data_IF_759316759768
#
_entry.id   IF_759316759768
#
_cell.length_a   1.000
_cell.length_b   1.000
_cell.length_c   1.000
_cell.angle_alpha   90.00
_cell.angle_beta   90.00
_cell.angle_gamma   90.00
#
_symmetry.space_group_name_H-M   'P 1'
#
loop_
_entity.id
_entity.type
_entity.pdbx_description
1 polymer ?
#
# COMPACT_ATOMS: atom_id res chain seq x y z
N UNK A 1 4.55 -21.79 22.19
CA UNK A 1 4.32 -22.53 20.81
C UNK A 1 3.36 -24.08 20.72
N UNK A 2 2.35 -23.95 19.81
CA UNK A 2 1.51 -25.05 20.34
C UNK A 2 2.61 -26.20 19.28
N UNK A 3 1.94 -27.62 20.39
CA UNK A 3 2.72 -28.63 19.27
C UNK A 3 2.59 -29.14 17.96
N UNK A 4 2.17 -28.52 17.45
CA UNK A 4 1.05 -28.73 16.17
C UNK A 4 2.22 -27.61 14.82
N UNK A 5 2.95 -26.69 15.62
CA UNK A 5 3.92 -26.14 14.75
C UNK A 5 5.22 -26.73 14.73
N UNK A 6 5.81 -27.41 14.11
CA UNK A 6 6.94 -27.57 13.32
C UNK A 6 7.52 -26.79 12.87
N UNK A 7 8.47 -25.75 12.74
CA UNK A 7 9.08 -24.22 12.00
C UNK A 7 10.71 -25.01 11.54
N UNK A 8 11.16 -26.21 12.19
CA UNK A 8 12.54 -27.15 12.07
C UNK A 8 13.45 -26.36 10.77
N UNK A 9 12.21 -26.88 9.49
CA UNK A 9 12.22 -26.98 7.92
C UNK A 9 12.02 -25.21 7.69
N UNK A 10 11.88 -23.93 8.23
CA UNK A 10 11.50 -22.69 7.94
C UNK A 10 12.57 -22.23 7.30
N UNK A 11 12.23 -21.87 5.94
CA UNK A 11 13.24 -20.97 5.82
C UNK A 11 12.50 -19.12 5.73
N UNK A 12 13.83 -19.11 6.21
CA UNK A 12 13.61 -17.44 6.22
C UNK A 12 13.59 -16.66 5.32
N UNK A 13 12.22 -15.61 4.67
CA UNK A 13 11.72 -14.46 3.81
C UNK A 13 11.84 -15.73 2.25
N UNK A 14 11.19 -16.45 2.09
CA UNK A 14 10.85 -17.96 1.11
C UNK A 14 9.86 -17.09 0.09
N UNK A 15 8.76 -16.76 0.41
CA UNK A 15 8.17 -15.44 -0.09
C UNK A 15 8.47 -13.99 -0.21
N UNK A 16 9.09 -13.39 0.20
CA UNK A 16 9.57 -12.21 0.28
C UNK A 16 9.58 -11.19 -1.27
N UNK A 17 10.50 -11.95 -1.48
CA UNK A 17 11.08 -11.58 -3.35
C UNK A 17 9.58 -11.73 -4.33
N UNK A 18 8.64 -12.24 -3.57
CA UNK A 18 7.79 -12.39 -4.38
C UNK A 18 6.12 -11.80 -3.97
N UNK A 19 6.75 -11.47 -2.65
CA UNK A 19 5.91 -10.21 -2.42
C UNK A 19 6.29 -8.84 -2.52
N UNK A 20 7.72 -8.78 -3.13
CA UNK A 20 8.03 -7.48 -3.38
C UNK A 20 7.63 -7.33 -5.14
N UNK A 21 8.04 -8.45 -5.78
CA UNK A 21 7.56 -8.41 -7.16
C UNK A 21 6.43 -8.20 -7.89
N UNK A 22 5.66 -8.76 -6.97
CA UNK A 22 4.21 -8.64 -7.52
C UNK A 22 2.88 -8.33 -6.60
N UNK A 23 3.07 -7.24 -5.32
CA UNK A 23 2.26 -6.94 -4.61
C UNK A 23 1.89 -5.37 -5.00
N UNK A 24 0.54 -5.07 -5.46
CA UNK A 24 0.39 -3.48 -5.37
C UNK A 24 0.27 -3.11 -4.23
N UNK A 25 0.96 -3.54 -3.07
CA UNK A 25 0.59 -3.15 -1.78
C UNK A 25 1.70 -1.99 -1.83
N UNK A 26 1.03 -0.72 -1.42
CA UNK A 26 2.23 0.27 -0.85
C UNK A 26 1.61 0.83 0.51
N UNK A 27 3.32 0.62 0.90
CA UNK A 27 3.51 0.97 2.32
C UNK A 27 3.11 2.54 2.68
N UNK A 28 2.51 3.30 3.28
CA UNK A 28 2.47 4.32 3.68
C UNK A 28 3.67 4.37 4.61
N UNK A 29 4.14 5.78 4.28
CA UNK A 29 4.83 6.34 5.87
C UNK A 29 4.73 6.65 6.67
N UNK A 30 5.32 6.76 7.95
CA UNK A 30 4.93 6.78 9.09
C UNK A 30 3.43 7.96 9.58
N UNK A 31 4.31 9.04 9.58
CA UNK A 31 3.41 10.11 9.45
C UNK A 31 2.17 10.36 8.62
N UNK A 32 1.81 9.98 7.14
CA UNK A 32 1.59 9.87 6.44
C UNK A 32 -0.15 8.79 7.45
N UNK A 33 0.81 7.45 7.46
CA UNK A 33 -0.34 6.69 8.00
C UNK A 33 -0.81 6.96 9.55
N UNK A 34 -0.47 7.81 10.42
CA UNK A 34 -0.97 8.23 11.35
C UNK A 34 -1.76 9.56 11.19
N UNK A 35 -2.13 9.88 9.95
CA UNK A 35 -3.59 10.48 9.76
C UNK A 35 -4.76 10.01 9.16
N UNK A 36 -4.44 8.86 9.07
CA UNK A 36 -5.45 8.39 7.77
C UNK A 36 -5.96 6.96 8.78
N UNK A 37 -6.95 6.40 9.40
CA UNK A 37 -7.74 5.71 9.98
C UNK A 37 -8.10 4.28 9.12
N UNK A 38 -8.04 4.26 7.77
CA UNK A 38 -8.17 3.28 7.12
C UNK A 38 -7.80 3.17 5.93
N UNK A 39 -7.70 2.44 4.83
CA UNK A 39 -7.52 2.40 3.27
C UNK A 39 -8.42 2.89 2.73
N UNK A 40 -9.33 3.19 3.37
CA UNK A 40 -11.07 3.44 2.19
C UNK A 40 -10.75 5.32 2.41
N UNK A 41 -10.35 5.76 3.49
CA UNK A 41 -10.08 7.22 3.86
C UNK A 41 -9.05 7.58 3.02
N UNK A 42 -7.54 6.58 3.06
CA UNK A 42 -6.56 6.91 2.14
C UNK A 42 -6.80 7.20 0.41
N UNK A 43 -7.74 6.06 0.04
CA UNK A 43 -8.08 6.02 -1.46
C UNK A 43 -8.94 7.41 -1.69
N UNK A 44 -10.18 7.69 -0.79
CA UNK A 44 -10.93 8.84 -1.15
C UNK A 44 -10.28 9.94 -1.37
N UNK A 45 -9.30 9.93 -0.65
CA UNK A 45 -7.98 11.44 -0.73
C UNK A 45 -7.27 11.73 -1.89
N UNK A 46 -6.52 10.42 -2.16
CA UNK A 46 -5.79 10.35 -3.46
C UNK A 46 -6.97 10.56 -4.81
N UNK A 47 -7.89 9.65 -4.89
CA UNK A 47 -9.14 9.79 -5.82
C UNK A 47 -9.60 11.15 -5.67
N UNK A 48 -9.80 12.18 -4.85
CA UNK A 48 -9.66 13.75 -4.68
C UNK A 48 -9.09 14.26 -5.25
N UNK A 49 -7.93 14.02 -4.92
CA UNK A 49 -6.46 14.53 -5.45
C UNK A 49 -6.37 14.54 -7.41
N UNK A 50 -6.57 13.48 -7.93
CA UNK A 50 -6.26 12.76 -8.77
C UNK A 50 -7.03 13.78 -9.92
N UNK A 51 -8.79 14.33 -9.37
CA UNK A 51 -9.37 14.71 -9.85
C UNK A 51 -9.03 16.29 -9.91
N UNK A 52 -8.88 16.79 -9.01
CA UNK A 52 -7.87 17.91 -9.14
C UNK A 52 -7.14 18.39 -10.30
N UNK A 53 -5.91 17.41 -10.51
CA UNK A 53 -4.93 17.58 -11.23
C UNK A 53 -5.30 17.36 -12.38
N UNK A 54 -6.16 15.82 -13.11
CA UNK A 54 -6.50 16.44 -14.15
C UNK A 54 -7.25 17.07 -14.12
N UNK A 55 -8.33 17.95 -13.71
CA UNK A 55 -9.10 19.30 -14.12
C UNK A 55 -7.86 20.48 -14.76
N UNK A 56 -6.81 20.29 -13.38
CA UNK A 56 -5.85 21.47 -13.88
C UNK A 56 -5.08 21.53 -15.31
N UNK A 57 -4.83 20.04 -15.71
CA UNK A 57 -4.04 19.66 -16.86
C UNK A 57 -5.12 19.76 -18.10
N UNK A 58 -6.14 20.17 -17.74
CA UNK A 58 -7.50 19.98 -19.30
C UNK A 58 -7.57 21.81 -18.88
N UNK A 59 -6.61 22.87 -18.07
CA UNK A 59 -7.33 23.73 -18.22
C UNK A 59 -5.73 24.43 -18.90
N UNK A 60 -4.72 23.48 -18.69
CA UNK A 60 -3.53 23.95 -19.06
C UNK A 60 -3.29 23.70 -20.73
N UNK A 61 -4.07 22.86 -21.15
CA UNK A 61 -4.07 22.08 -22.78
C UNK A 61 -5.00 23.31 -23.59
N UNK A 62 -6.32 23.87 -22.85
CA UNK A 62 -7.03 24.94 -23.53
C UNK A 62 -6.33 26.06 -23.74
#
# INVERSE_FOLDING_TARGET
MLKEYDFSRGIRGKYAKRFKARTNVIVLAPDVARVFRDSKSVNRALRALCRIVSQQRRKASA
#
